data_IF_343386272484
#
_entry.id   IF_343386272484
#
_cell.length_a   1.000
_cell.length_b   1.000
_cell.length_c   1.000
_cell.angle_alpha   90.00
_cell.angle_beta   90.00
_cell.angle_gamma   90.00
#
_symmetry.space_group_name_H-M   'P 1'
#
loop_
_entity.id
_entity.type
_entity.pdbx_description
1 polymer ?
#
# COMPACT_ATOMS: atom_id res chain seq x y z
N UNK A 1 -19.36 2.48 -14.41
CA UNK A 1 -18.91 2.59 -13.25
C UNK A 1 -17.65 2.57 -12.47
N UNK A 2 -17.32 3.18 -11.54
CA UNK A 2 -16.07 3.22 -10.73
C UNK A 2 -15.43 1.34 -11.00
N UNK A 3 -16.11 0.77 -10.44
CA UNK A 3 -16.23 -0.78 -10.38
C UNK A 3 -15.71 -1.29 -11.30
N UNK A 4 -15.93 -1.35 -12.70
CA UNK A 4 -15.42 -1.64 -14.00
C UNK A 4 -14.23 -1.40 -14.61
N UNK A 5 -13.64 0.05 -14.13
CA UNK A 5 -12.56 0.63 -14.26
C UNK A 5 -11.00 0.17 -13.12
N UNK A 6 -11.39 0.01 -11.77
CA UNK A 6 -10.73 -0.41 -10.97
C UNK A 6 -10.29 -1.99 -11.62
N UNK A 7 -11.34 -2.65 -12.01
CA UNK A 7 -11.38 -4.14 -12.22
C UNK A 7 -10.29 -4.29 -13.47
N UNK A 8 -10.30 -3.19 -14.42
CA UNK A 8 -9.51 -2.90 -15.82
C UNK A 8 -8.21 -2.96 -15.21
N UNK A 9 -7.75 -2.10 -14.32
CA UNK A 9 -7.07 -1.83 -13.64
C UNK A 9 -6.48 -2.26 -13.17
N UNK A 10 -6.76 -3.55 -12.36
CA UNK A 10 -6.72 -4.49 -11.83
C UNK A 10 -5.23 -5.67 -13.02
N UNK A 11 -6.11 -5.96 -13.81
CA UNK A 11 -5.27 -6.81 -14.66
C UNK A 11 -4.47 -6.25 -15.57
N UNK A 12 -4.58 -4.83 -15.86
CA UNK A 12 -2.94 -4.39 -16.23
C UNK A 12 -2.04 -4.19 -16.03
N UNK A 13 -2.26 -3.95 -14.40
CA UNK A 13 -1.24 -3.88 -13.46
C UNK A 13 -0.54 -5.29 -12.97
N UNK A 14 -1.55 -6.54 -13.37
CA UNK A 14 -1.22 -7.81 -13.21
C UNK A 14 -0.19 -8.14 -14.45
N UNK A 15 -0.34 -7.73 -15.57
CA UNK A 15 0.09 -8.17 -16.73
C UNK A 15 1.51 -7.16 -16.89
N UNK A 16 1.51 -6.61 -16.36
CA UNK A 16 2.51 -5.52 -16.15
C UNK A 16 3.79 -6.15 -15.32
N UNK A 17 2.87 -6.85 -13.73
CA UNK A 17 3.59 -7.37 -12.75
C UNK A 17 3.91 -8.73 -13.73
N UNK A 18 3.66 -9.39 -14.19
CA UNK A 18 3.82 -10.95 -15.35
C UNK A 18 5.40 -10.38 -16.06
N UNK A 19 5.06 -9.11 -17.00
CA UNK A 19 6.11 -9.00 -17.65
C UNK A 19 7.49 -8.27 -16.52
N UNK A 20 7.30 -7.85 -16.02
CA UNK A 20 8.30 -7.16 -14.61
C UNK A 20 7.70 -7.07 -13.45
N UNK A 21 8.32 -8.09 -12.99
CA UNK A 21 8.08 -8.59 -11.55
C UNK A 21 8.57 -7.29 -10.34
N UNK A 22 9.78 -6.98 -10.73
CA UNK A 22 10.87 -6.18 -9.74
C UNK A 22 10.17 -4.71 -10.12
N UNK A 23 8.86 -4.25 -10.22
CA UNK A 23 8.71 -2.91 -10.61
C UNK A 23 7.57 -2.73 -9.39
N UNK A 24 8.62 -2.08 -8.58
CA UNK A 24 7.64 -1.88 -7.22
C UNK A 24 6.41 -0.20 -7.17
N UNK A 25 6.40 -0.06 -7.61
CA UNK A 25 5.13 0.86 -8.47
C UNK A 25 3.90 0.78 -8.55
N UNK A 26 4.30 -0.66 -9.57
CA UNK A 26 3.31 -1.67 -9.67
C UNK A 26 2.13 -2.38 -9.10
N UNK A 27 3.24 -2.97 -7.90
CA UNK A 27 2.56 -3.58 -6.56
C UNK A 27 1.61 -2.72 -6.03
N UNK A 28 2.72 -1.31 -5.60
CA UNK A 28 1.71 -0.33 -5.26
C UNK A 28 0.30 0.25 -5.69
N UNK A 29 0.64 0.41 -6.65
CA UNK A 29 -0.84 0.53 -8.17
C UNK A 29 -1.49 -0.37 -7.53
N UNK A 30 -1.23 -2.22 -7.65
CA UNK A 30 -2.39 -2.78 -7.60
C UNK A 30 -3.03 -3.11 -5.92
N UNK A 31 -2.01 -2.63 -5.18
CA UNK A 31 -2.88 -2.50 -3.83
C UNK A 31 -3.55 -1.06 -3.87
N UNK A 32 -3.51 -0.17 -4.47
CA UNK A 32 -4.71 1.15 -4.92
C UNK A 32 -5.45 0.89 -4.94
N UNK A 33 -5.17 -0.35 -5.75
CA UNK A 33 -6.77 -0.48 -7.25
C UNK A 33 -7.23 -1.60 -6.05
N UNK A 34 -6.62 -2.52 -5.18
CA UNK A 34 -7.31 -3.52 -4.54
C UNK A 34 -8.37 -2.70 -3.53
N UNK A 35 -7.55 -1.63 -2.78
CA UNK A 35 -8.45 -0.95 -1.67
C UNK A 35 -9.69 -0.28 -2.13
N UNK A 36 -9.56 0.30 -3.71
CA UNK A 36 -10.68 1.12 -4.00
C UNK A 36 -11.94 -0.17 -3.67
N UNK A 37 -11.48 -1.15 -4.16
CA UNK A 37 -12.49 -2.38 -4.41
C UNK A 37 -12.79 -2.64 -2.61
N UNK A 38 -12.56 -2.71 -1.50
CA UNK A 38 -12.44 -2.86 -0.25
C UNK A 38 -12.03 -4.08 0.11
N UNK A 39 -10.95 -4.85 -0.80
CA UNK A 39 -10.19 -6.09 -0.91
C UNK A 39 -8.23 -5.21 -0.13
N UNK A 40 -8.98 -5.31 1.20
CA UNK A 40 -7.91 -4.90 1.76
C UNK A 40 -6.59 -5.97 1.98
N UNK A 41 -7.30 -7.24 2.17
CA UNK A 41 -6.20 -8.20 2.57
C UNK A 41 -5.30 -8.23 0.92
N UNK A 42 -5.69 -8.14 0.05
CA UNK A 42 -5.27 -8.23 -1.49
C UNK A 42 -3.75 -6.66 -1.51
N UNK A 43 -4.41 -5.85 -0.80
CA UNK A 43 -4.09 -4.61 -1.04
C UNK A 43 -3.02 -4.32 0.15
N UNK A 44 -2.61 -5.01 1.20
CA UNK A 44 -1.67 -5.68 2.15
C UNK A 44 -0.74 -5.98 1.53
N UNK A 45 -0.85 -6.97 0.86
CA UNK A 45 0.24 -8.21 0.11
C UNK A 45 0.89 -7.30 -0.91
N UNK A 46 0.22 -6.57 -1.75
CA UNK A 46 0.51 -5.91 -3.09
C UNK A 46 1.76 -4.86 -2.26
N UNK A 47 1.22 -4.18 -1.27
CA UNK A 47 1.96 -2.92 -0.77
C UNK A 47 3.50 -3.47 -0.11
N UNK A 48 2.75 -4.90 0.26
CA UNK A 48 4.45 -6.03 1.08
C UNK A 48 5.16 -6.34 0.10
N UNK A 49 4.87 -6.74 -1.12
CA UNK A 49 5.90 -6.85 -2.46
C UNK A 49 6.38 -5.73 -3.09
N UNK A 50 5.61 -4.86 -2.89
CA UNK A 50 6.59 -3.08 -3.30
C UNK A 50 7.35 -3.10 -2.21
N UNK A 51 7.57 -2.78 -1.28
CA UNK A 51 8.38 -2.77 -0.16
C UNK A 51 9.40 -3.88 -0.46
N UNK A 52 9.54 -4.93 -0.43
CA UNK A 52 10.14 -5.79 -0.72
C UNK A 52 10.80 -5.88 -1.90
N UNK A 53 10.93 -5.04 -2.49
CA UNK A 53 11.13 -4.55 -3.96
C UNK A 53 12.12 -3.36 -3.76
N UNK A 54 11.48 -2.55 -3.32
CA UNK A 54 11.88 -1.28 -2.55
C UNK A 54 11.96 -0.80 -1.21
N UNK A 55 12.64 -1.12 -0.43
CA UNK A 55 12.52 -1.12 1.11
C UNK A 55 12.25 0.69 1.28
N UNK A 56 12.82 1.25 0.75
CA UNK A 56 12.75 3.18 1.17
C UNK A 56 11.03 3.24 0.20
N UNK A 57 10.47 2.83 -0.22
CA UNK A 57 9.32 3.37 -0.78
C UNK A 57 8.16 4.14 0.29
N UNK A 58 8.42 5.47 0.39
CA UNK A 58 7.43 5.40 1.51
C UNK A 58 6.21 5.64 1.41
N UNK A 59 5.64 5.76 0.12
CA UNK A 59 4.56 5.84 -0.54
C UNK A 59 3.77 4.73 -0.06
N UNK A 60 4.56 3.16 -0.58
CA UNK A 60 4.16 1.97 -0.13
C UNK A 60 3.72 1.32 1.61
N UNK A 61 5.00 1.98 2.51
CA UNK A 61 4.87 2.45 3.65
C UNK A 61 3.42 2.69 4.28
N UNK A 62 3.57 3.75 3.71
CA UNK A 62 2.01 4.87 4.37
C UNK A 62 0.71 4.14 4.27
N UNK A 63 0.53 3.57 2.73
CA UNK A 63 -0.55 2.59 2.07
C UNK A 63 -0.66 1.51 2.91
N UNK A 64 0.28 0.54 3.40
CA UNK A 64 0.68 -0.44 4.17
C UNK A 64 -0.12 0.24 5.56
N UNK A 65 0.28 1.29 5.80
CA UNK A 65 0.16 1.85 6.99
C UNK A 65 -1.12 1.89 7.45
N UNK A 66 -2.01 2.52 6.00
CA UNK A 66 -3.54 2.81 6.02
C UNK A 66 -4.23 1.47 5.95
N UNK A 67 -3.70 0.54 5.46
CA UNK A 67 -4.07 -0.65 5.80
C UNK A 67 -4.66 -1.45 6.78
N UNK A 68 -3.71 -1.97 7.75
CA UNK A 68 -3.22 -1.96 9.02
C UNK A 68 -4.76 -1.47 9.91
N UNK A 69 -4.64 0.34 9.69
CA UNK A 69 -5.41 0.92 10.95
C UNK A 69 -7.51 0.42 10.21
N UNK A 70 -7.50 0.33 8.77
CA UNK A 70 -8.87 -0.11 8.22
C UNK A 70 -9.05 -1.96 8.98
N UNK A 71 -7.91 -2.72 9.30
CA UNK A 71 -8.29 -3.58 9.14
C UNK A 71 -8.02 -4.17 10.80
N UNK A 72 -8.26 -2.85 11.26
CA UNK A 72 -7.61 -3.19 12.87
C UNK A 72 -6.34 -3.77 13.39
N UNK A 73 -5.64 -3.74 13.14
CA UNK A 73 -4.59 -3.91 13.09
C UNK A 73 -3.15 -2.35 13.30
N UNK A 74 -3.68 -1.35 14.74
CA UNK A 74 -2.85 0.01 15.07
C UNK A 74 -1.29 -1.04 15.10
N UNK A 75 -0.78 -2.17 15.85
CA UNK A 75 0.14 -3.00 16.04
C UNK A 75 1.16 -2.63 14.61
N UNK A 76 1.08 -3.20 13.93
CA UNK A 76 1.48 -3.01 12.64
C UNK A 76 1.73 -2.08 11.79
N UNK A 77 0.20 -0.95 12.32
CA UNK A 77 0.19 0.70 11.61
C UNK A 77 1.59 1.37 12.36
N UNK A 78 1.55 1.12 13.72
CA UNK A 78 2.91 1.73 14.11
C UNK A 78 3.79 1.17 13.84
N UNK A 79 4.45 -0.02 13.31
CA UNK A 79 5.85 -0.22 12.99
C UNK A 79 5.95 0.23 11.72
N UNK A 80 4.69 0.89 10.21
CA UNK A 80 5.06 1.63 9.56
C UNK A 80 5.34 2.75 9.85
N UNK A 81 4.65 3.41 10.95
CA UNK A 81 4.90 4.65 10.92
C UNK A 81 6.64 5.16 11.30
N UNK A 82 6.93 4.15 12.55
CA UNK A 82 8.41 4.30 12.63
C UNK A 82 9.22 4.47 11.52
N UNK A 83 9.01 3.18 10.64
CA UNK A 83 9.88 3.22 9.25
C UNK A 83 9.80 4.86 8.52
N UNK A 84 8.41 5.04 8.37
CA UNK A 84 8.42 6.39 7.93
C UNK A 84 9.17 7.93 8.37
N UNK A 85 8.98 7.51 9.87
CA UNK A 85 9.69 8.42 10.49
C UNK A 85 10.68 8.76 10.07
N UNK A 86 12.40 7.42 9.41
CA UNK A 86 13.48 7.96 9.18
C UNK A 86 13.35 8.29 7.87
N UNK A 87 12.60 7.70 6.93
CA UNK A 87 12.24 7.74 5.50
C UNK A 87 11.29 9.35 4.83
N UNK A 88 10.54 9.44 5.23
CA UNK A 88 9.39 10.65 4.96
C UNK A 88 8.55 11.22 6.09
N UNK A 89 9.20 12.02 6.93
CA UNK A 89 8.65 12.76 8.30
C UNK A 89 7.12 12.91 8.13
N UNK A 90 6.55 13.67 6.60
CA UNK A 90 5.52 14.22 6.39
C UNK A 90 4.28 13.27 6.81
N UNK A 91 4.49 12.31 5.97
CA UNK A 91 4.04 10.46 6.01
C UNK A 91 3.93 9.79 6.86
N UNK A 92 4.92 9.70 7.53
CA UNK A 92 4.62 9.68 9.43
C UNK A 92 4.62 10.06 10.33
N UNK A 93 3.97 12.01 9.97
CA UNK A 93 3.32 12.66 10.78
C UNK A 93 1.41 12.59 10.32
N UNK A 94 1.43 12.02 9.24
CA UNK A 94 -0.05 12.20 8.92
C UNK A 94 -0.59 10.58 8.98
N UNK A 95 0.19 9.21 8.99
CA UNK A 95 0.00 8.28 9.63
C UNK A 95 -0.16 8.01 11.25
N UNK A 96 0.90 8.96 11.90
CA UNK A 96 0.32 9.24 13.14
C UNK A 96 -1.18 9.57 13.56
N UNK A 97 -1.29 10.38 13.34
CA UNK A 97 -2.48 11.20 13.48
C UNK A 97 -3.51 10.25 13.48
N UNK A 98 -3.79 9.28 12.28
CA UNK A 98 -5.00 8.43 12.11
C UNK A 98 -4.44 7.10 13.08
N UNK A 99 -3.54 6.72 13.50
CA UNK A 99 -3.50 5.57 14.29
C UNK A 99 -4.05 6.49 15.54
N UNK A 100 -3.97 7.20 16.37
CA UNK A 100 -4.65 7.61 17.29
C UNK A 100 -6.03 8.63 17.07
N UNK A 101 -6.63 9.09 16.13
CA UNK A 101 -8.10 8.77 16.20
C UNK A 101 -8.40 8.07 15.93
#
# INVERSE_FOLDING_TARGET
>A
GNLGRHSEAIESLKQAIRIKPDLAEAHCNLGVAYWSLGRYSEAIESYKQAIRIKPDYAEAHYFLGLAYIITRDKGSALDEYKILKEINKELANKLFNLIYQ
#
